data_IF_877396848927
#
_entry.id   IF_877396848927
#
_cell.length_a   1.000
_cell.length_b   1.000
_cell.length_c   1.000
_cell.angle_alpha   90.00
_cell.angle_beta   90.00
_cell.angle_gamma   90.00
#
_symmetry.space_group_name_H-M   'P 1'
#
loop_
_entity.id
_entity.type
_entity.pdbx_description
1 polymer ?
#
# COMPACT_ATOMS: atom_id res chain seq x y z
N UNK A 1 17.20 21.50 -54.82
CA UNK A 1 16.04 21.43 -54.59
C UNK A 1 15.45 20.38 -54.54
N UNK A 2 15.42 19.72 -53.34
CA UNK A 2 14.69 18.38 -52.70
C UNK A 2 13.89 19.18 -51.50
N UNK A 3 12.41 18.70 -51.69
CA UNK A 3 11.78 19.10 -50.50
C UNK A 3 11.03 17.78 -50.43
N UNK A 4 11.36 17.04 -49.10
CA UNK A 4 11.05 16.38 -47.72
C UNK A 4 9.78 16.79 -47.43
N UNK A 5 8.44 15.93 -48.21
CA UNK A 5 6.94 15.73 -47.75
C UNK A 5 7.47 15.01 -46.01
N UNK A 6 7.78 15.62 -44.88
CA UNK A 6 6.88 15.17 -43.84
C UNK A 6 5.79 14.77 -43.21
N UNK A 7 5.07 13.71 -43.69
CA UNK A 7 3.68 12.94 -43.24
C UNK A 7 3.75 13.13 -41.77
N UNK A 8 3.20 13.64 -41.02
CA UNK A 8 3.20 13.09 -39.93
C UNK A 8 1.81 12.52 -39.46
N UNK A 9 1.51 11.16 -39.55
CA UNK A 9 0.62 10.12 -39.01
C UNK A 9 0.23 10.52 -37.97
N UNK A 10 -0.64 11.56 -37.29
CA UNK A 10 -1.66 11.93 -36.45
C UNK A 10 -2.55 10.31 -35.93
N UNK A 11 -2.02 9.64 -35.51
CA UNK A 11 -2.81 8.42 -34.97
C UNK A 11 -4.14 8.66 -33.95
N UNK A 12 -5.19 8.99 -34.45
CA UNK A 12 -6.74 8.95 -33.38
C UNK A 12 -6.95 8.48 -32.46
N UNK A 13 -6.13 8.24 -31.43
CA UNK A 13 -6.90 7.32 -30.47
C UNK A 13 -8.10 7.99 -30.05
N UNK A 14 -9.29 7.05 -30.66
CA UNK A 14 -10.30 6.86 -30.27
C UNK A 14 -10.38 5.80 -28.91
N UNK A 15 -11.06 6.98 -27.82
CA UNK A 15 -11.49 6.31 -26.22
C UNK A 15 -12.53 5.16 -27.18
N UNK A 16 -12.27 4.21 -26.86
CA UNK A 16 -13.34 2.98 -26.65
C UNK A 16 -13.98 3.36 -25.23
N UNK A 17 -14.91 3.60 -24.86
CA UNK A 17 -15.75 3.35 -24.01
C UNK A 17 -16.12 2.19 -23.62
N UNK A 18 -15.25 1.02 -22.83
CA UNK A 18 -15.99 -0.36 -22.10
C UNK A 18 -14.82 -1.77 -22.61
N UNK A 19 -13.44 -1.35 -22.20
CA UNK A 19 -12.40 -2.27 -22.52
C UNK A 19 -12.84 -3.64 -21.03
N UNK A 20 -13.36 -2.76 -20.04
CA UNK A 20 -14.19 -4.47 -19.04
C UNK A 20 -15.59 -5.14 -19.40
N UNK A 21 -15.64 -4.99 -20.52
CA UNK A 21 -16.72 -6.03 -21.05
C UNK A 21 -16.38 -7.10 -21.46
N UNK A 22 -16.79 -8.86 -20.54
CA UNK A 22 -16.27 -9.94 -20.94
C UNK A 22 -15.32 -10.25 -20.12
N UNK A 23 -14.58 -9.28 -18.54
CA UNK A 23 -13.49 -10.33 -17.95
C UNK A 23 -14.31 -10.91 -16.64
N UNK A 24 -14.23 -11.98 -16.33
CA UNK A 24 -14.83 -12.44 -15.34
C UNK A 24 -14.31 -12.34 -14.20
N UNK A 25 -14.92 -12.27 -12.63
CA UNK A 25 -14.49 -12.19 -11.61
C UNK A 25 -13.53 -12.90 -11.53
N UNK A 26 -12.14 -12.38 -10.16
CA UNK A 26 -11.20 -13.08 -10.33
C UNK A 26 -9.96 -13.45 -11.70
N UNK A 27 -10.30 -12.70 -13.11
CA UNK A 27 -9.62 -12.85 -13.87
C UNK A 27 -8.66 -11.31 -13.87
N UNK A 28 -7.31 -11.83 -13.67
CA UNK A 28 -6.41 -10.21 -13.61
C UNK A 28 -6.67 -9.34 -15.27
N UNK A 29 -6.45 -8.33 -14.85
CA UNK A 29 -6.23 -7.08 -15.96
C UNK A 29 -5.58 -5.98 -15.54
N UNK A 30 -4.83 -5.55 -16.18
CA UNK A 30 -4.47 -3.60 -15.61
C UNK A 30 -5.45 -3.08 -15.80
N UNK A 31 -5.41 -1.81 -14.72
CA UNK A 31 -6.43 -0.99 -14.86
C UNK A 31 -5.95 -0.12 -16.35
N UNK A 32 -7.71 0.32 -16.68
CA UNK A 32 -7.73 1.11 -18.00
C UNK A 32 -8.17 2.30 -17.81
N UNK A 33 -8.15 2.97 -19.15
CA UNK A 33 -8.31 4.96 -19.06
C UNK A 33 -9.68 5.01 -18.50
N UNK A 34 -9.43 5.76 -17.26
CA UNK A 34 -10.99 5.99 -16.28
C UNK A 34 -10.76 5.20 -14.97
N UNK A 35 -10.24 4.34 -14.72
CA UNK A 35 -9.97 3.35 -13.39
C UNK A 35 -8.86 4.29 -12.50
N UNK A 36 -9.47 4.27 -11.34
CA UNK A 36 -8.63 4.21 -10.18
C UNK A 36 -7.77 3.81 -9.56
N UNK A 37 -6.79 4.65 -9.14
CA UNK A 37 -5.97 3.20 -7.85
C UNK A 37 -5.17 3.96 -7.01
N UNK A 38 -4.45 2.95 -5.95
CA UNK A 38 -4.29 3.97 -4.71
C UNK A 38 -2.94 3.65 -4.13
N UNK A 39 -2.14 3.90 -3.09
CA UNK A 39 -1.12 3.32 -2.59
C UNK A 39 -0.76 2.13 -2.21
N UNK A 40 -2.45 1.28 -2.08
CA UNK A 40 -2.54 0.35 -1.59
C UNK A 40 -2.52 -0.85 -2.49
N UNK A 41 -1.66 -1.76 -2.66
CA UNK A 41 -1.36 -2.75 -3.43
C UNK A 41 -2.45 -3.60 -2.99
N UNK A 42 -2.96 -4.22 -2.34
CA UNK A 42 -3.89 -5.18 -1.91
C UNK A 42 -5.33 -4.59 -2.48
N UNK A 43 -5.86 -3.43 -2.39
CA UNK A 43 -7.06 -2.93 -2.54
C UNK A 43 -6.93 -3.13 -4.57
N UNK A 44 -5.67 -2.50 -4.88
CA UNK A 44 -5.48 -2.32 -6.61
C UNK A 44 -5.44 -3.83 -6.99
N UNK A 45 -5.39 -5.09 -6.13
CA UNK A 45 -4.88 -6.04 -6.36
C UNK A 45 -6.69 -6.55 -6.83
N UNK A 46 -7.50 -6.34 -5.61
CA UNK A 46 -8.76 -7.06 -5.64
C UNK A 46 -9.47 -6.17 -6.65
N UNK A 47 -9.12 -4.55 -7.19
CA UNK A 47 -9.61 -3.99 -8.48
C UNK A 47 -9.08 -4.66 -9.90
N UNK A 48 -7.76 -4.98 -9.70
CA UNK A 48 -7.11 -5.81 -11.25
C UNK A 48 -7.87 -7.13 -11.12
N UNK A 49 -8.26 -7.96 -10.18
CA UNK A 49 -9.23 -8.71 -10.27
C UNK A 49 -10.61 -9.23 -10.73
N UNK A 50 -11.33 -7.24 -10.55
CA UNK A 50 -12.92 -7.60 -10.82
C UNK A 50 -13.49 -8.16 -9.50
N UNK A 51 -12.68 -8.70 -8.51
CA UNK A 51 -13.27 -8.86 -6.85
C UNK A 51 -14.07 -7.69 -6.13
N UNK A 52 -13.25 -6.22 -6.21
CA UNK A 52 -13.65 -5.18 -6.23
C UNK A 52 -14.16 -4.32 -7.49
N UNK A 53 -15.42 -3.93 -7.63
CA UNK A 53 -15.37 -3.02 -9.21
C UNK A 53 -14.28 -2.23 -9.87
N UNK A 54 -13.72 -2.81 -10.91
CA UNK A 54 -12.50 -2.66 -11.64
C UNK A 54 -11.89 -0.89 -12.24
N UNK A 55 -13.20 -0.63 -11.92
CA UNK A 55 -13.07 1.35 -12.05
C UNK A 55 -12.60 1.96 -10.61
N UNK A 56 -12.59 1.43 -9.31
CA UNK A 56 -11.66 1.69 -8.50
C UNK A 56 -12.52 2.90 -7.97
N UNK A 57 -14.25 2.99 -7.94
CA UNK A 57 -15.23 4.14 -7.29
C UNK A 57 -15.37 3.23 -6.42
N UNK A 58 -16.44 4.21 -5.41
CA UNK A 58 -17.38 4.13 -4.86
C UNK A 58 -17.41 2.68 -3.86
N UNK A 59 -16.28 2.10 -3.14
CA UNK A 59 -16.29 0.60 -2.45
C UNK A 59 -17.00 1.44 -0.96
N UNK A 60 -18.11 0.42 -0.88
CA UNK A 60 -18.58 0.68 0.00
C UNK A 60 -18.76 -0.41 1.25
N UNK A 61 -19.75 -0.41 2.63
CA UNK A 61 -18.72 -1.10 3.70
C UNK A 61 -18.71 -3.12 3.12
N UNK A 62 -19.85 -3.10 2.83
CA UNK A 62 -20.36 -4.64 2.07
C UNK A 62 -19.61 -5.35 1.13
N UNK A 63 -19.17 -4.23 0.22
CA UNK A 63 -18.09 -4.57 -0.92
C UNK A 63 -17.14 -4.84 -0.56
N UNK A 64 -15.97 -4.28 0.83
CA UNK A 64 -14.97 -4.41 1.62
C UNK A 64 -15.23 -5.80 2.39
N UNK A 65 -16.05 -6.27 3.31
CA UNK A 65 -16.41 -7.36 3.86
C UNK A 65 -16.83 -8.49 3.37
N UNK A 66 -16.61 -8.43 1.90
CA UNK A 66 -16.92 -9.30 1.03
C UNK A 66 -15.67 -9.50 0.62
N UNK A 67 -14.89 -8.70 0.15
CA UNK A 67 -13.78 -9.01 -0.76
C UNK A 67 -12.73 -9.63 -0.30
N UNK A 68 -12.22 -8.87 1.26
CA UNK A 68 -11.25 -8.69 1.61
C UNK A 68 -11.09 -10.66 2.75
N UNK A 69 -12.02 -11.11 3.11
CA UNK A 69 -11.95 -12.18 4.04
C UNK A 69 -12.33 -13.40 2.51
N UNK A 70 -13.00 -13.26 1.57
CA UNK A 70 -13.44 -14.13 0.70
C UNK A 70 -11.80 -14.52 -0.28
N UNK A 71 -11.06 -13.46 -0.53
CA UNK A 71 -9.59 -13.22 -1.20
C UNK A 71 -8.71 -13.36 -0.57
N UNK A 72 -8.34 -12.67 0.90
CA UNK A 72 -6.93 -12.73 1.75
C UNK A 72 -7.23 -13.00 2.98
N UNK A 73 -8.43 -14.11 3.63
CA UNK A 73 -8.96 -14.13 5.03
C UNK A 73 -8.33 -13.55 5.65
N UNK A 74 -8.89 -11.92 5.59
CA UNK A 74 -8.98 -11.06 6.22
C UNK A 74 -10.31 -10.95 7.32
N UNK A 75 -10.07 -11.05 8.89
CA UNK A 75 -11.32 -11.16 9.73
C UNK A 75 -12.25 -10.10 9.42
N UNK A 76 -13.47 -10.09 9.88
CA UNK A 76 -13.97 -8.92 9.84
C UNK A 76 -13.61 -7.95 11.05
N UNK A 77 -12.91 -7.89 11.84
CA UNK A 77 -13.16 -6.76 12.57
C UNK A 77 -11.90 -6.09 11.80
N UNK A 78 -11.13 -6.58 11.78
CA UNK A 78 -9.94 -5.97 10.32
C UNK A 78 -10.56 -5.52 9.07
N UNK A 79 -11.52 -6.30 8.51
CA UNK A 79 -11.81 -5.51 7.45
C UNK A 79 -12.74 -4.27 7.87
N UNK A 80 -13.29 -4.30 8.78
CA UNK A 80 -14.21 -3.52 9.37
C UNK A 80 -13.35 -1.61 9.54
N UNK A 81 -12.36 -2.46 10.42
CA UNK A 81 -11.22 -1.15 10.53
C UNK A 81 -10.86 -0.56 9.43
N UNK A 82 -10.20 -1.07 8.88
CA UNK A 82 -9.64 -0.94 7.35
C UNK A 82 -10.74 0.01 5.95
N UNK A 83 -11.66 -0.29 6.07
CA UNK A 83 -12.83 0.13 5.94
C UNK A 83 -12.72 1.22 6.57
N UNK A 84 -12.90 1.75 7.77
CA UNK A 84 -13.43 2.65 8.34
C UNK A 84 -12.47 3.53 8.37
N UNK A 85 -10.77 3.30 7.88
CA UNK A 85 -9.77 4.07 7.34
C UNK A 85 -9.63 4.93 5.92
N UNK A 86 -10.29 3.58 5.21
CA UNK A 86 -10.45 4.13 3.96
C UNK A 86 -11.86 5.21 3.97
N UNK A 87 -12.76 5.71 4.94
CA UNK A 87 -14.00 6.56 4.94
C UNK A 87 -12.61 7.88 5.77
N UNK A 88 -11.93 7.55 6.12
CA UNK A 88 -11.21 9.02 6.94
C UNK A 88 -10.72 9.44 5.90
N UNK A 89 -10.24 8.95 4.29
CA UNK A 89 -9.67 9.94 3.36
C UNK A 89 -10.43 10.31 2.54
N UNK A 90 -11.99 10.19 2.27
CA UNK A 90 -13.08 11.20 1.89
C UNK A 90 -12.56 12.87 2.44
N UNK A 91 -12.90 13.57 1.37
CA UNK A 91 -13.56 14.87 1.38
C UNK A 91 -15.02 15.06 1.32
N UNK A 92 -15.97 13.78 1.12
CA UNK A 92 -17.22 14.57 1.50
C UNK A 92 -17.77 13.76 2.71
N UNK A 93 -18.64 14.99 3.44
CA UNK A 93 -19.28 14.83 4.30
C UNK A 93 -20.51 13.44 4.84
N UNK A 94 -20.14 13.07 5.35
CA UNK A 94 -20.76 11.79 6.00
C UNK A 94 -21.00 10.74 4.33
N UNK A 95 -19.16 10.50 4.32
CA UNK A 95 -19.72 9.56 3.26
C UNK A 95 -19.84 8.36 3.78
N UNK A 96 -20.19 7.30 3.29
CA UNK A 96 -20.17 5.90 3.43
C UNK A 96 -19.68 5.17 2.52
N UNK A 97 -18.74 5.44 1.63
CA UNK A 97 -18.12 4.61 0.46
C UNK A 97 -16.56 5.18 0.11
N UNK A 98 -15.78 5.37 -0.33
CA UNK A 98 -14.16 5.73 -0.27
C UNK A 98 -13.90 4.89 -2.12
N UNK A 99 -13.67 5.67 -2.93
CA UNK A 99 -12.90 5.24 -4.05
C UNK A 99 -11.27 5.16 -4.35
N UNK A 100 -10.31 4.25 -4.42
CA UNK A 100 -9.40 4.14 -4.20
C UNK A 100 -7.99 5.33 -4.38
N UNK A 101 -8.39 6.46 -5.36
CA UNK A 101 -7.80 7.66 -5.29
C UNK A 101 -8.34 8.15 -3.85
N UNK A 102 -9.07 8.18 -3.16
CA UNK A 102 -9.08 9.01 -2.23
C UNK A 102 -8.22 9.02 -0.82
N UNK A 103 -7.58 7.34 -1.19
CA UNK A 103 -6.64 6.67 -0.41
C UNK A 103 -5.40 7.65 -0.54
N UNK A 104 -5.00 8.52 -1.51
CA UNK A 104 -4.24 9.31 -1.90
C UNK A 104 -3.36 10.71 -1.13
N UNK A 105 -4.24 10.65 -0.58
CA UNK A 105 -4.51 11.83 0.42
C UNK A 105 -3.39 11.68 1.89
N UNK A 106 -2.43 12.59 1.34
CA UNK A 106 -1.24 12.56 2.05
C UNK A 106 -1.68 12.83 3.94
N UNK A 107 -0.74 11.93 4.56
CA UNK A 107 -1.31 11.98 5.98
C UNK A 107 -2.68 11.66 7.02
N UNK A 108 -3.12 10.86 6.02
CA UNK A 108 -4.75 10.01 6.76
C UNK A 108 -3.97 8.66 6.60
N UNK A 109 -4.30 7.73 6.07
CA UNK A 109 -3.62 6.53 5.51
C UNK A 109 -2.37 6.41 5.24
N UNK A 110 -1.89 7.00 3.57
CA UNK A 110 -1.24 6.72 3.45
C UNK A 110 -0.02 8.17 3.80
N UNK A 111 1.08 7.81 3.76
CA UNK A 111 2.34 8.53 4.55
C UNK A 111 3.56 8.04 3.88
N UNK A 112 4.61 8.86 4.34
CA UNK A 112 5.87 8.98 3.71
C UNK A 112 6.70 7.36 4.62
N UNK A 113 8.03 7.39 3.44
CA UNK A 113 8.58 6.36 3.46
C UNK A 113 8.02 4.88 3.48
N UNK A 114 7.32 5.11 2.42
CA UNK A 114 6.46 3.95 1.58
C UNK A 114 7.39 2.41 1.22
N UNK A 115 7.23 1.73 0.97
CA UNK A 115 7.96 0.52 0.81
C UNK A 115 8.08 0.65 -0.54
N UNK A 116 7.44 0.82 -1.36
CA UNK A 116 7.17 0.63 -2.68
C UNK A 116 6.74 2.23 -3.67
N UNK A 117 6.24 3.14 -2.80
CA UNK A 117 5.60 4.11 -3.14
C UNK A 117 6.70 5.39 -3.15
N UNK A 118 6.96 6.54 -4.10
CA UNK A 118 7.73 7.79 -3.27
C UNK A 118 6.64 8.64 -2.06
N UNK A 119 7.69 9.47 -1.95
CA UNK A 119 6.61 10.28 -0.61
C UNK A 119 6.32 11.69 -1.40
N UNK A 120 4.88 11.82 -0.89
CA UNK A 120 4.22 13.00 -1.12
C UNK A 120 4.86 14.34 -1.92
N UNK A 121 5.96 14.39 -1.40
CA UNK A 121 6.85 15.82 -1.57
C UNK A 121 7.44 15.37 -2.91
N UNK A 122 7.71 14.56 -3.62
CA UNK A 122 7.93 13.90 -4.82
C UNK A 122 6.74 14.40 -5.70
N UNK A 123 5.64 14.27 -5.35
CA UNK A 123 4.27 14.50 -6.46
C UNK A 123 3.72 13.85 -6.87
N UNK A 124 3.86 12.07 -6.48
CA UNK A 124 3.54 10.64 -7.43
C UNK A 124 4.02 10.01 -5.83
N UNK A 125 2.86 9.69 -4.58
CA UNK A 125 3.09 8.81 -3.59
C UNK A 125 2.00 7.70 -3.81
N UNK A 126 1.53 7.29 -4.86
CA UNK A 126 1.15 6.44 -5.20
C UNK A 126 1.17 5.01 -6.55
N UNK A 127 2.09 5.78 -7.48
CA UNK A 127 2.70 4.79 -8.81
C UNK A 127 3.29 4.02 -7.75
N UNK A 128 3.41 2.64 -8.22
CA UNK A 128 4.61 2.05 -8.02
C UNK A 128 6.01 2.56 -8.67
N UNK A 129 7.16 2.72 -7.54
CA UNK A 129 8.41 3.04 -7.76
C UNK A 129 9.19 1.91 -7.56
N UNK A 130 9.89 1.76 -9.28
CA UNK A 130 10.64 0.69 -8.74
C UNK A 130 12.26 1.01 -8.31
N UNK A 131 12.45 2.01 -8.30
CA UNK A 131 14.05 2.23 -7.65
C UNK A 131 13.56 2.27 -5.67
N UNK A 132 12.26 2.74 -5.74
CA UNK A 132 11.86 2.46 -4.07
C UNK A 132 12.25 1.32 -3.31
N UNK A 133 11.00 0.30 -4.62
CA UNK A 133 10.93 -1.07 -4.24
C UNK A 133 12.64 -1.77 -4.60
N UNK A 134 13.62 -1.38 -5.12
CA UNK A 134 15.04 -2.05 -5.01
C UNK A 134 15.56 -1.66 -3.83
N UNK A 135 15.60 -0.60 -3.53
CA UNK A 135 15.68 -0.21 -2.09
C UNK A 135 15.40 -1.54 -1.04
N UNK A 136 14.09 -1.33 -0.80
CA UNK A 136 13.35 -2.05 -0.05
C UNK A 136 13.92 -3.56 -0.21
N UNK A 137 13.94 -4.05 -1.01
CA UNK A 137 14.05 -5.51 -1.65
C UNK A 137 15.58 -5.90 -1.70
N UNK A 138 16.76 -5.08 -1.47
CA UNK A 138 17.60 -4.94 -1.32
C UNK A 138 18.75 -5.98 -0.04
N UNK A 139 17.68 -5.82 1.06
CA UNK A 139 18.03 -5.96 2.16
C UNK A 139 17.73 -7.89 2.11
N UNK A 140 16.78 -8.12 1.17
CA UNK A 140 16.21 -9.48 0.99
C UNK A 140 17.11 -10.98 0.12
N UNK A 141 18.04 -11.23 1.18
CA UNK A 141 19.05 -12.17 -0.10
C UNK A 141 19.17 -13.10 0.18
N UNK A 142 17.55 -14.01 0.90
CA UNK A 142 16.51 -15.23 0.25
C UNK A 142 15.82 -15.13 0.03
N UNK A 143 15.25 -16.18 -0.45
CA UNK A 143 13.87 -16.68 -1.26
C UNK A 143 13.35 -16.68 -0.12
N UNK A 144 13.12 -16.77 0.85
CA UNK A 144 12.28 -16.64 2.31
C UNK A 144 12.67 -15.30 2.95
N UNK A 145 12.04 -14.25 3.13
CA UNK A 145 12.21 -12.77 3.80
C UNK A 145 11.89 -12.81 5.34
N UNK A 146 12.35 -13.09 5.98
CA UNK A 146 12.37 -12.99 7.63
C UNK A 146 11.96 -11.42 8.24
N UNK A 147 11.53 -11.22 9.56
CA UNK A 147 11.38 -10.42 10.06
C UNK A 147 12.31 -9.32 10.12
N UNK A 148 13.76 -9.75 10.42
CA UNK A 148 14.86 -9.06 10.33
C UNK A 148 15.14 -8.43 8.84
N UNK A 149 14.74 -9.03 8.05
CA UNK A 149 15.13 -8.38 6.53
C UNK A 149 14.09 -7.37 6.53
N UNK A 150 12.32 -7.45 6.86
CA UNK A 150 11.42 -6.44 6.97
C UNK A 150 12.06 -5.82 7.75
N UNK A 151 12.45 -5.60 9.03
CA UNK A 151 12.80 -4.60 9.70
C UNK A 151 14.18 -3.48 8.89
N UNK A 152 15.04 -4.25 8.65
CA UNK A 152 16.24 -3.59 8.21
C UNK A 152 15.93 -2.53 6.56
N UNK A 153 14.61 -3.43 6.02
CA UNK A 153 13.94 -2.07 4.52
C UNK A 153 13.14 -1.72 5.23
N UNK A 154 12.48 -1.45 6.50
CA UNK A 154 11.63 -0.54 7.60
C UNK A 154 12.24 0.84 7.69
N UNK A 155 13.47 0.68 8.45
CA UNK A 155 14.67 1.51 8.84
C UNK A 155 15.09 2.29 7.64
N UNK A 156 15.40 1.52 6.59
CA UNK A 156 16.20 2.05 5.36
C UNK A 156 15.21 3.00 5.04
N UNK A 157 14.20 2.94 4.36
CA UNK A 157 13.15 3.37 3.56
C UNK A 157 12.83 4.83 4.34
N UNK A 158 12.76 4.93 5.78
CA UNK A 158 12.33 5.78 6.68
C UNK A 158 13.59 6.58 6.68
N UNK A 159 14.52 6.24 6.88
CA UNK A 159 15.83 7.20 7.25
C UNK A 159 15.94 7.48 5.95
N UNK A 160 16.21 6.84 4.80
CA UNK A 160 16.24 7.69 4.01
C UNK A 160 15.32 8.74 3.08
N UNK A 161 14.13 8.53 3.48
CA UNK A 161 13.00 9.08 3.01
C UNK A 161 12.96 10.43 3.85
N UNK A 162 13.36 10.54 5.22
CA UNK A 162 13.36 11.83 6.19
C UNK A 162 14.85 12.63 5.92
N UNK A 163 15.99 11.81 5.35
CA UNK A 163 17.08 12.45 4.96
C UNK A 163 17.23 13.37 2.89
N UNK A 164 15.96 12.84 2.67
CA UNK A 164 15.65 13.36 1.17
C UNK A 164 14.73 14.07 1.57
N UNK A 165 13.34 14.04 2.02
CA UNK A 165 12.13 14.82 2.13
C UNK A 165 12.46 15.79 3.11
N UNK A 166 12.17 17.27 2.50
CA UNK A 166 12.50 18.64 3.41
C UNK A 166 11.12 18.66 3.57
N UNK A 167 10.40 18.02 3.88
CA UNK A 167 8.36 18.22 4.45
C UNK A 167 8.10 16.64 5.38
N UNK A 168 9.24 15.69 5.00
CA UNK A 168 9.20 14.47 5.82
C UNK A 168 8.05 14.59 7.18
N UNK A 169 7.08 13.92 7.32
CA UNK A 169 5.74 14.30 8.27
C UNK A 169 5.64 13.05 9.24
N UNK A 170 6.36 11.94 8.99
CA UNK A 170 6.32 10.46 9.06
C UNK A 170 7.63 10.52 10.75
N UNK A 171 6.22 11.17 11.37
CA UNK A 171 7.25 11.36 13.21
C UNK A 171 6.68 11.21 14.07
N UNK A 172 7.12 10.66 15.36
CA UNK A 172 6.79 10.13 16.83
C UNK A 172 6.26 8.92 16.71
N UNK A 173 4.94 8.81 17.07
CA UNK A 173 4.35 7.78 17.47
C UNK A 173 3.62 6.85 16.12
N UNK A 174 3.62 8.14 15.07
CA UNK A 174 3.24 7.55 13.33
C UNK A 174 4.08 6.15 13.07
N UNK A 175 5.58 6.54 13.60
CA UNK A 175 7.34 5.78 12.71
C UNK A 175 6.45 4.37 12.61
N UNK A 176 5.75 3.23 13.41
CA UNK A 176 5.58 2.20 13.17
C UNK A 176 4.41 1.74 11.78
N UNK A 177 4.00 2.79 11.59
CA UNK A 177 2.75 2.38 10.41
C UNK A 177 3.66 1.92 9.37
N UNK A 178 5.09 2.18 8.98
CA UNK A 178 5.45 1.46 7.67
C UNK A 178 6.27 0.49 8.09
N UNK A 179 6.24 -0.41 9.11
CA UNK A 179 6.08 -1.73 10.02
C UNK A 179 4.89 -1.95 9.94
N UNK A 180 3.83 -1.66 10.29
CA UNK A 180 2.19 -1.80 10.32
C UNK A 180 2.15 -2.64 8.63
N UNK A 181 2.28 -1.85 7.65
CA UNK A 181 2.43 -2.11 6.46
C UNK A 181 3.14 -3.30 5.86
N UNK A 182 4.53 -3.33 6.40
CA UNK A 182 5.18 -4.73 6.21
C UNK A 182 4.46 -6.06 7.06
N UNK A 183 3.85 -5.86 8.06
CA UNK A 183 3.61 -7.06 8.77
C UNK A 183 1.89 -6.98 8.05
N UNK A 184 1.33 -6.29 7.58
CA UNK A 184 -0.17 -6.66 6.78
C UNK A 184 0.16 -7.72 5.72
N UNK A 185 1.11 -6.47 4.88
CA UNK A 185 1.37 -7.96 3.22
C UNK A 185 2.48 -9.02 3.95
N UNK A 186 3.00 -9.40 5.25
CA UNK A 186 3.33 -10.48 5.36
C UNK A 186 2.22 -11.72 5.77
N UNK A 187 1.27 -10.60 6.59
CA UNK A 187 0.55 -11.75 7.08
C UNK A 187 -0.74 -12.47 6.03
N UNK A 188 -0.98 -11.60 4.64
CA UNK A 188 -1.81 -11.75 3.67
C UNK A 188 -1.08 -12.97 2.91
N UNK A 189 0.15 -12.83 2.84
CA UNK A 189 0.92 -13.28 1.60
C UNK A 189 2.13 -14.43 2.46
N UNK A 190 2.02 -14.82 3.48
CA UNK A 190 3.68 -15.41 4.31
C UNK A 190 2.69 -16.37 5.67
N UNK A 191 3.53 -16.12 6.19
CA UNK A 191 3.50 -16.63 7.62
C UNK A 191 3.37 -15.75 8.70
N UNK A 192 2.47 -15.17 9.16
CA UNK A 192 2.72 -14.20 10.35
C UNK A 192 3.62 -14.72 11.80
N UNK A 193 3.09 -15.97 11.97
CA UNK A 193 3.65 -16.33 13.57
C UNK A 193 5.26 -16.68 13.07
N UNK A 194 5.46 -17.24 12.42
CA UNK A 194 7.26 -17.31 11.95
C UNK A 194 7.37 -16.02 11.46
N UNK A 195 6.49 -15.13 10.73
CA UNK A 195 7.03 -13.53 10.49
C UNK A 195 7.95 -13.80 9.06
N UNK A 196 7.51 -14.61 7.98
CA UNK A 196 8.42 -15.40 7.04
C UNK A 196 7.53 -15.15 5.49
N UNK A 197 7.97 -14.71 5.06
CA UNK A 197 7.44 -14.43 3.69
C UNK A 197 8.23 -15.12 2.13
N UNK A 198 7.78 -15.29 1.33
CA UNK A 198 8.19 -15.67 0.10
C UNK A 198 8.31 -14.87 -1.00
N UNK A 199 9.65 -14.17 -1.44
CA UNK A 199 9.70 -13.20 -1.97
C UNK A 199 9.42 -12.89 -3.36
N UNK A 200 9.46 -14.15 -4.19
CA UNK A 200 8.35 -13.72 -5.19
C UNK A 200 6.74 -13.46 -5.19
N UNK A 201 6.29 -14.23 -3.95
CA UNK A 201 5.04 -14.33 -3.70
C UNK A 201 4.56 -12.30 -3.69
N UNK A 202 5.35 -11.53 -3.12
CA UNK A 202 5.44 -10.17 -2.68
C UNK A 202 5.63 -9.69 -3.81
N UNK A 203 6.96 -9.88 -4.54
CA UNK A 203 7.41 -8.97 -5.69
C UNK A 203 5.78 -9.35 -6.97
N UNK A 204 5.51 -10.24 -7.35
CA UNK A 204 4.13 -10.33 -8.09
C UNK A 204 3.10 -9.34 -7.55
N UNK A 205 2.80 -9.58 -5.93
CA UNK A 205 1.88 -8.65 -5.54
C UNK A 205 2.05 -7.60 -6.02
N UNK A 206 3.27 -6.53 -5.16
CA UNK A 206 3.83 -5.48 -5.12
C UNK A 206 3.43 -4.86 -6.35
N UNK A 207 4.23 -5.67 -7.22
CA UNK A 207 4.76 -5.49 -9.23
C UNK A 207 3.80 -5.27 -10.01
N UNK A 208 2.57 -6.31 -10.28
CA UNK A 208 2.23 -6.40 -11.01
C UNK A 208 0.49 -6.10 -10.44
N UNK A 209 0.74 -5.76 -8.96
CA UNK A 209 -0.79 -5.71 -8.25
C UNK A 209 -1.75 -6.74 -9.05
N UNK A 210 -1.11 -8.14 -8.56
CA UNK A 210 -1.96 -9.31 -8.82
C UNK A 210 -1.72 -10.45 -7.96
N UNK A 211 -3.04 -11.48 -7.49
CA UNK A 211 -2.74 -12.62 -6.73
C UNK A 211 -1.71 -13.63 -6.91
N UNK A 212 -0.35 -13.73 -6.67
CA UNK A 212 0.26 -14.78 -6.67
C UNK A 212 0.15 -16.43 -6.97
N UNK A 213 -1.40 -16.57 -7.62
CA UNK A 213 -1.73 -18.04 -7.59
C UNK A 213 -1.08 -18.86 -8.41
N UNK A 214 -0.16 -18.39 -9.64
CA UNK A 214 0.76 -19.00 -10.96
C UNK A 214 1.63 -19.35 -10.17
N UNK A 215 2.30 -19.08 -8.73
CA UNK A 215 3.26 -19.18 -8.22
C UNK A 215 3.29 -20.42 -6.77
N UNK A 216 1.91 -20.92 -6.86
CA UNK A 216 1.19 -21.69 -5.87
C UNK A 216 0.95 -20.85 -4.20
N UNK A 217 0.99 -19.82 -4.45
CA UNK A 217 -0.10 -19.02 -3.58
C UNK A 217 -1.32 -19.24 -3.38
N UNK A 218 -1.73 -19.65 -1.92
CA UNK A 218 -3.29 -20.08 -1.58
C UNK A 218 -3.10 -18.89 -0.31
N UNK A 219 -4.39 -18.02 0.09
CA UNK A 219 -4.44 -17.84 0.95
C UNK A 219 -4.55 -18.64 2.97
N UNK A 220 -4.53 -18.37 3.73
CA UNK A 220 -4.02 -18.60 4.40
C UNK A 220 -4.97 -19.80 5.75
N UNK A 221 -4.99 -20.39 6.39
CA UNK A 221 -6.09 -21.26 6.68
C UNK A 221 -6.77 -20.41 8.14
N UNK A 222 -5.72 -20.00 8.94
CA UNK A 222 -5.55 -18.92 9.91
C UNK A 222 -6.16 -17.42 9.60
N UNK A 223 -7.11 -16.79 9.95
CA UNK A 223 -7.56 -15.57 9.54
C UNK A 223 -6.51 -14.66 10.17
N UNK A 224 -6.58 -13.64 8.72
CA UNK A 224 -5.60 -12.45 9.44
C UNK A 224 -6.12 -11.26 10.13
N UNK A 225 -6.15 -11.24 11.15
CA UNK A 225 -6.72 -10.38 12.83
C UNK A 225 -5.74 -9.24 12.99
N UNK A 226 -6.78 -8.07 13.63
CA UNK A 226 -6.17 -7.58 14.43
C UNK A 226 -4.53 -7.80 15.00
N UNK A 227 -4.78 -8.55 16.44
CA UNK A 227 -3.84 -8.65 17.12
C UNK A 227 -2.33 -9.36 15.91
N UNK A 228 -3.26 -10.27 15.05
CA UNK A 228 -2.11 -10.66 14.18
C UNK A 228 -0.94 -9.90 13.27
N UNK A 229 -1.31 -9.11 12.73
CA UNK A 229 -1.12 -8.04 12.46
C UNK A 229 -0.25 -7.19 13.17
N UNK A 230 -1.19 -6.78 13.82
CA UNK A 230 -0.28 -5.90 15.27
C UNK A 230 0.88 -6.19 15.68
N UNK A 231 1.14 -8.00 16.33
CA UNK A 231 1.78 -8.62 16.90
C UNK A 231 2.99 -8.52 16.18
N UNK A 232 3.23 -8.88 14.19
CA UNK A 232 4.01 -9.30 13.77
C UNK A 232 4.59 -7.46 13.49
N UNK A 233 3.73 -6.64 13.52
CA UNK A 233 4.06 -5.12 13.14
C UNK A 233 4.89 -4.52 14.23
N UNK A 234 5.10 -4.98 15.49
CA UNK A 234 5.84 -4.59 16.66
C UNK A 234 7.10 -5.62 16.66
N UNK A 235 7.10 -6.85 16.34
CA UNK A 235 8.22 -8.01 16.24
C UNK A 235 9.40 -6.82 15.08
N UNK A 236 8.47 -6.67 13.51
CA UNK A 236 9.61 -5.84 13.14
C UNK A 236 9.88 -4.60 13.37
N UNK A 237 8.89 -3.88 14.10
CA UNK A 237 9.64 -2.01 14.63
C UNK A 237 10.67 -2.71 15.83
N UNK A 238 10.38 -3.39 16.24
CA UNK A 238 11.34 -3.88 17.69
C UNK A 238 12.84 -4.33 16.82
N UNK A 239 13.27 -4.74 16.08
CA UNK A 239 14.74 -4.89 15.17
C UNK A 239 14.89 -3.79 14.23
N UNK A 240 14.02 -2.85 14.51
CA UNK A 240 14.52 -1.48 14.06
C UNK A 240 15.43 -0.50 15.26
N UNK A 241 16.29 0.23 14.61
CA UNK A 241 16.66 1.46 15.60
C UNK A 241 16.01 2.60 15.21
N UNK A 242 14.53 2.38 15.32
CA UNK A 242 13.89 3.77 15.15
C UNK A 242 13.15 3.67 16.64
N UNK A 243 12.92 3.19 17.69
CA UNK A 243 12.76 3.57 19.01
C UNK A 243 13.32 4.90 19.44
N UNK A 244 14.24 5.19 19.46
CA UNK A 244 14.88 6.79 19.73
C UNK A 244 14.16 8.13 18.56
N UNK A 245 14.00 7.41 17.77
CA UNK A 245 13.13 8.76 17.05
C UNK A 245 11.71 8.83 17.40
N UNK A 246 10.83 8.34 17.81
CA UNK A 246 9.91 8.54 18.31
C UNK A 246 9.89 9.56 20.23
N UNK A 247 11.09 9.02 21.07
CA UNK A 247 10.90 9.61 22.03
C UNK A 247 11.63 10.98 21.42
N UNK A 248 12.80 10.91 20.77
CA UNK A 248 13.23 12.56 20.78
C UNK A 248 12.16 13.56 19.98
N UNK A 249 11.22 13.15 18.98
CA UNK A 249 9.97 13.71 19.00
C UNK A 249 9.15 14.40 19.58
N UNK A 250 9.07 13.78 20.80
CA UNK A 250 8.12 14.23 22.10
C UNK A 250 9.05 15.14 23.02
N UNK A 251 10.42 14.62 23.17
CA UNK A 251 11.29 15.99 23.72
C UNK A 251 11.14 17.36 23.01
N UNK A 252 11.37 17.36 21.62
CA UNK A 252 11.62 18.23 20.98
C UNK A 252 10.35 19.23 21.15
N UNK A 253 9.09 18.54 20.75
CA UNK A 253 7.87 19.28 21.47
C UNK A 253 7.47 19.60 21.96
N UNK A 254 7.96 19.35 23.47
CA UNK A 254 8.02 19.67 24.86
C UNK A 254 8.94 20.75 24.73
N UNK A 255 10.06 21.36 24.01
CA UNK A 255 10.57 22.33 23.95
C UNK A 255 10.23 23.13 23.26
N UNK A 256 9.75 23.43 22.37
CA UNK A 256 8.86 24.10 21.22
C UNK A 256 7.58 24.24 21.97
N UNK A 257 7.03 24.68 23.21
CA UNK A 257 6.07 25.18 23.50
C UNK A 257 5.03 26.13 22.59
N UNK A 258 4.15 25.34 22.09
CA UNK A 258 3.02 26.81 21.60
C UNK A 258 1.82 25.44 21.47
N UNK A 259 0.81 25.93 22.44
CA UNK A 259 -0.82 25.62 21.99
C UNK A 259 -1.05 24.71 21.22
N UNK A 260 -1.78 24.03 21.24
CA UNK A 260 -3.52 23.38 21.04
C UNK A 260 -2.82 21.96 21.20
N UNK A 261 -3.65 21.14 21.93
CA UNK A 261 -4.57 20.10 22.46
C UNK A 261 -6.01 20.21 21.76
N UNK A 262 -5.86 19.72 20.76
CA UNK A 262 -7.02 19.56 19.94
C UNK A 262 -7.56 18.39 19.53
N UNK A 263 -8.39 17.48 20.26
CA UNK A 263 -8.85 16.24 20.49
C UNK A 263 -8.05 15.43 19.86
#
# INVERSE_FOLDING_TARGET
MRFLICTTFAAIVSASPGLNHGLSKGQWHPPVAGDVRSPCPGLNVLANHGILPRDGKNYDHDMILEALPSTYNIDEKLATGLFQQGLRTTVRSGATTFSLDDLIRHDIVEADASLSRADAWIGDDFTFNLTIWDQTRSFWKNPIITVEDLAHSVEARWRTSKATNPWFSLLGERIPMVSGGAALFTSVLGNSTAGTLRKDFINEWIVEERLPIRLGWKKNKTPVSPDTVSSLSQRIFAKTDLAGEINGTMTRALLVGHGGMAL
#
